data_IF_916368265901
#
_entry.id   IF_916368265901
#
_cell.length_a   1.000
_cell.length_b   1.000
_cell.length_c   1.000
_cell.angle_alpha   90.00
_cell.angle_beta   90.00
_cell.angle_gamma   90.00
#
_symmetry.space_group_name_H-M   'P 1'
#
loop_
_entity.id
_entity.type
_entity.pdbx_description
1 polymer ?
#
# COMPACT_ATOMS: atom_id res chain seq x y z
N UNK A 1 17.54 -69.16 -57.46
CA UNK A 1 16.70 -67.95 -57.84
C UNK A 1 15.98 -67.81 -56.28
N UNK A 2 17.22 -66.92 -55.37
CA UNK A 2 15.95 -66.29 -54.17
C UNK A 2 14.89 -64.86 -54.25
N UNK A 3 14.35 -64.55 -54.48
CA UNK A 3 13.29 -63.67 -54.55
C UNK A 3 13.31 -62.37 -52.98
N UNK A 4 13.68 -61.43 -52.51
CA UNK A 4 13.58 -60.96 -51.20
C UNK A 4 12.95 -59.69 -51.76
N UNK A 5 11.56 -59.72 -50.70
CA UNK A 5 10.60 -58.74 -50.57
C UNK A 5 11.23 -57.50 -50.68
N UNK A 6 10.51 -56.21 -51.12
CA UNK A 6 10.88 -54.82 -50.72
C UNK A 6 9.82 -54.33 -49.57
N UNK A 7 10.81 -54.03 -48.67
CA UNK A 7 10.28 -53.43 -47.65
C UNK A 7 10.31 -52.02 -47.70
N UNK A 8 8.71 -51.14 -48.08
CA UNK A 8 8.36 -50.10 -48.30
C UNK A 8 8.62 -49.17 -46.89
N UNK A 9 9.69 -48.20 -46.53
CA UNK A 9 9.82 -47.38 -45.29
C UNK A 9 8.88 -45.89 -45.56
N UNK A 10 7.72 -46.33 -44.92
CA UNK A 10 6.93 -44.90 -44.99
C UNK A 10 7.57 -44.18 -43.44
N UNK A 11 7.95 -42.98 -44.28
CA UNK A 11 8.73 -41.66 -43.25
C UNK A 11 7.24 -41.35 -42.73
N UNK A 12 7.06 -40.95 -41.78
CA UNK A 12 6.28 -40.55 -40.73
C UNK A 12 6.80 -38.53 -40.42
N UNK A 13 6.46 -37.92 -41.53
CA UNK A 13 6.99 -36.52 -41.41
C UNK A 13 6.11 -36.03 -39.69
N UNK A 14 7.09 -36.22 -38.72
CA UNK A 14 6.53 -35.35 -37.79
C UNK A 14 6.79 -33.85 -37.76
N UNK A 15 5.31 -33.12 -38.05
CA UNK A 15 5.40 -31.44 -37.94
C UNK A 15 5.23 -30.76 -37.01
N UNK A 16 6.73 -30.59 -36.21
CA UNK A 16 6.81 -29.69 -35.46
C UNK A 16 6.59 -28.50 -35.43
N UNK A 17 5.56 -28.23 -35.09
CA UNK A 17 4.82 -27.09 -34.72
C UNK A 17 5.25 -26.57 -33.93
N UNK A 18 5.83 -25.19 -34.29
CA UNK A 18 6.57 -24.60 -32.87
C UNK A 18 5.96 -23.94 -32.32
N UNK A 19 5.46 -24.47 -30.89
CA UNK A 19 4.17 -23.56 -29.91
C UNK A 19 5.03 -21.85 -29.80
N UNK A 20 4.78 -21.21 -30.65
CA UNK A 20 5.46 -20.01 -29.65
C UNK A 20 4.62 -19.58 -28.59
N UNK A 21 5.67 -20.08 -27.42
CA UNK A 21 5.06 -18.97 -26.12
C UNK A 21 5.16 -17.93 -26.86
N UNK A 22 3.77 -17.25 -26.82
CA UNK A 22 3.69 -15.79 -26.48
C UNK A 22 4.11 -15.61 -25.23
N UNK A 23 5.16 -15.22 -24.66
CA UNK A 23 5.64 -14.47 -23.35
C UNK A 23 4.64 -13.46 -23.25
N UNK A 24 3.60 -13.56 -22.58
CA UNK A 24 2.60 -12.43 -22.25
C UNK A 24 3.66 -11.37 -21.78
N UNK A 25 3.46 -9.64 -21.95
CA UNK A 25 4.60 -8.82 -21.81
C UNK A 25 4.45 -8.68 -20.59
N UNK A 26 5.79 -8.53 -19.44
CA UNK A 26 5.11 -8.33 -18.16
C UNK A 26 5.22 -6.67 -18.19
N UNK A 27 3.65 -6.78 -17.07
CA UNK A 27 3.56 -5.29 -16.82
C UNK A 27 3.66 -5.10 -15.57
N UNK A 28 3.96 -3.66 -15.41
CA UNK A 28 4.46 -3.12 -14.25
C UNK A 28 3.79 -1.95 -14.27
N UNK A 29 2.85 -1.89 -12.66
CA UNK A 29 2.51 -0.67 -12.34
C UNK A 29 2.71 0.31 -11.31
N UNK A 30 3.16 1.02 -11.32
CA UNK A 30 3.74 1.93 -10.32
C UNK A 30 2.72 2.14 -9.40
N UNK A 31 2.42 2.14 -7.99
CA UNK A 31 1.75 2.34 -6.86
C UNK A 31 2.29 3.07 -6.12
N UNK A 32 3.18 3.94 -6.27
CA UNK A 32 3.74 5.21 -4.72
C UNK A 32 3.42 6.28 -5.84
N UNK A 33 2.96 7.24 -4.80
CA UNK A 33 3.09 8.68 -4.87
C UNK A 33 4.46 8.95 -4.67
N UNK A 34 4.39 10.07 -6.06
CA UNK A 34 6.32 10.90 -5.72
C UNK A 34 5.63 11.79 -4.34
N UNK A 35 7.29 11.76 -3.32
CA UNK A 35 7.48 12.86 -2.12
C UNK A 35 7.45 13.70 -2.53
N UNK A 36 6.66 15.04 -2.52
CA UNK A 36 7.06 16.06 -2.62
C UNK A 36 8.26 17.04 -1.84
N UNK A 37 9.43 17.66 -2.20
CA UNK A 37 10.85 17.43 -1.21
C UNK A 37 10.54 19.43 -1.00
N UNK A 38 11.19 20.13 -0.34
CA UNK A 38 11.36 21.23 -0.02
C UNK A 38 12.87 21.63 0.36
N UNK A 39 13.65 22.32 0.02
CA UNK A 39 14.54 23.09 0.76
C UNK A 39 14.62 23.13 2.01
N UNK A 40 15.77 22.96 2.80
CA UNK A 40 15.25 23.12 4.27
C UNK A 40 15.23 24.59 4.38
N UNK A 41 14.87 25.06 5.95
CA UNK A 41 14.77 26.37 6.15
C UNK A 41 15.64 26.80 6.91
N UNK A 42 15.93 28.36 6.75
CA UNK A 42 17.27 28.81 6.72
C UNK A 42 17.49 28.54 8.63
N UNK A 43 16.80 28.22 9.80
CA UNK A 43 16.52 28.92 11.09
C UNK A 43 16.81 27.35 11.36
N UNK A 44 16.65 25.85 10.62
CA UNK A 44 16.54 24.53 11.28
C UNK A 44 16.61 23.65 9.77
N UNK A 45 17.55 23.17 9.36
CA UNK A 45 18.02 22.51 8.21
C UNK A 45 17.38 20.97 8.44
N UNK A 46 16.38 20.66 9.16
CA UNK A 46 15.52 19.60 9.33
C UNK A 46 14.51 19.74 9.37
N UNK A 47 13.49 21.20 9.26
CA UNK A 47 12.49 21.88 8.93
C UNK A 47 12.84 21.74 7.23
N UNK A 48 11.72 21.90 6.83
CA UNK A 48 11.12 22.38 5.49
C UNK A 48 10.85 23.94 4.88
N UNK A 49 11.48 24.39 4.21
CA UNK A 49 11.03 26.01 3.73
C UNK A 49 9.88 25.71 2.98
N UNK A 50 8.65 25.88 3.04
CA UNK A 50 7.86 25.50 2.27
C UNK A 50 7.04 26.62 1.30
N UNK A 51 8.00 27.63 1.49
CA UNK A 51 8.12 28.59 0.11
C UNK A 51 9.14 28.40 -1.21
N UNK A 52 9.88 27.62 -0.41
CA UNK A 52 11.08 26.91 -1.64
C UNK A 52 10.53 25.54 -1.81
N UNK A 53 9.22 25.23 -2.61
CA UNK A 53 9.34 24.15 -3.37
C UNK A 53 10.50 23.11 -4.38
N UNK A 54 11.01 22.40 -4.19
CA UNK A 54 11.88 22.06 -5.88
C UNK A 54 11.06 21.20 -7.07
N UNK A 55 9.17 21.21 -7.01
CA UNK A 55 8.72 21.37 -7.86
C UNK A 55 6.82 22.26 -7.49
N UNK A 56 7.38 22.91 -8.38
CA UNK A 56 6.29 24.34 -7.81
C UNK A 56 4.84 23.75 -8.49
N UNK A 57 4.59 22.63 -9.07
CA UNK A 57 3.24 22.10 -9.31
C UNK A 57 2.70 20.75 -8.58
N UNK A 58 3.35 20.34 -7.63
CA UNK A 58 3.42 19.61 -6.60
C UNK A 58 2.46 20.19 -5.22
N UNK A 59 1.18 19.97 -5.24
CA UNK A 59 0.36 19.93 -3.82
C UNK A 59 1.36 19.34 -2.78
N UNK A 60 1.29 20.25 -1.16
CA UNK A 60 2.23 19.80 -0.12
C UNK A 60 0.98 18.89 0.41
N UNK A 61 1.25 17.55 0.36
CA UNK A 61 0.97 16.50 1.30
C UNK A 61 0.49 17.35 2.94
N UNK A 62 -0.54 17.38 3.41
CA UNK A 62 -0.41 17.99 4.52
C UNK A 62 -0.47 16.60 6.22
N UNK A 63 0.14 15.46 5.68
CA UNK A 63 -0.02 14.38 6.20
C UNK A 63 1.06 13.86 6.46
N UNK A 64 1.94 13.32 7.84
CA UNK A 64 3.21 12.97 7.56
C UNK A 64 4.39 13.65 7.52
N UNK A 65 4.44 15.05 7.89
CA UNK A 65 5.30 15.96 7.59
C UNK A 65 5.44 16.44 5.88
N UNK A 66 6.65 17.15 5.88
CA UNK A 66 7.02 18.02 5.02
C UNK A 66 8.39 16.85 5.04
N UNK A 67 9.34 16.19 3.65
CA UNK A 67 10.55 15.86 3.13
C UNK A 67 11.47 16.83 2.94
N UNK A 68 12.27 16.89 3.68
CA UNK A 68 13.28 18.14 3.37
C UNK A 68 14.60 17.61 2.58
N UNK A 69 14.96 17.97 1.23
CA UNK A 69 15.94 17.36 0.13
C UNK A 69 17.46 19.01 0.29
N UNK A 70 17.54 18.57 0.80
CA UNK A 70 19.65 19.46 1.04
C UNK A 70 20.39 18.95 -0.30
N UNK A 71 21.07 19.84 -0.68
CA UNK A 71 21.58 19.14 -1.67
C UNK A 71 23.49 19.43 -1.46
N UNK A 72 24.33 18.60 -1.83
CA UNK A 72 25.95 18.84 -1.53
C UNK A 72 26.32 18.39 -2.63
N UNK A 73 27.72 18.69 -3.01
CA UNK A 73 28.48 18.69 -4.36
C UNK A 73 29.47 17.65 -3.96
N UNK A 74 30.09 16.85 -4.68
CA UNK A 74 31.37 16.23 -4.64
C UNK A 74 31.92 16.28 -5.19
N UNK A 75 33.21 16.91 -5.39
CA UNK A 75 33.84 17.44 -6.81
C UNK A 75 35.25 16.27 -7.38
N UNK A 76 35.35 16.62 -8.99
CA UNK A 76 36.24 15.48 -9.64
C UNK A 76 36.85 16.63 -9.94
N UNK A 77 37.78 15.87 -11.01
CA UNK A 77 39.05 16.40 -12.33
C UNK A 77 37.68 17.42 -12.74
N UNK A 78 36.65 16.63 -13.83
CA UNK A 78 36.11 16.79 -14.62
C UNK A 78 34.55 17.28 -14.41
N UNK A 79 34.27 17.15 -13.20
CA UNK A 79 32.88 17.78 -12.55
C UNK A 79 32.43 17.32 -11.28
N UNK A 80 31.61 17.11 -10.79
CA UNK A 80 30.99 16.82 -9.50
C UNK A 80 29.93 16.04 -9.58
N UNK A 81 29.67 15.26 -8.22
CA UNK A 81 28.58 14.55 -8.23
C UNK A 81 27.68 15.48 -6.84
N UNK A 82 26.38 15.54 -7.61
CA UNK A 82 25.15 16.08 -6.78
C UNK A 82 24.80 14.87 -5.56
N UNK A 83 24.98 15.62 -4.34
CA UNK A 83 25.01 14.36 -3.52
C UNK A 83 23.62 14.89 -2.73
N UNK A 84 22.39 14.66 -2.49
CA UNK A 84 20.96 14.62 -1.92
C UNK A 84 20.77 14.01 -0.42
N UNK A 85 20.58 14.88 0.82
CA UNK A 85 20.40 14.25 2.17
C UNK A 85 18.70 14.33 1.76
N UNK A 86 18.34 13.30 2.16
CA UNK A 86 17.00 13.71 2.68
C UNK A 86 16.36 13.33 3.86
N UNK A 87 15.56 14.30 4.26
CA UNK A 87 14.97 14.13 5.49
C UNK A 87 13.29 14.12 5.58
N UNK A 88 12.74 12.86 6.28
CA UNK A 88 11.43 12.77 5.99
C UNK A 88 10.92 11.51 7.38
N UNK A 89 9.50 11.52 7.81
CA UNK A 89 9.50 10.78 8.32
C UNK A 89 8.93 9.46 7.91
N UNK A 90 9.33 8.36 8.57
CA UNK A 90 9.65 6.43 8.15
C UNK A 90 7.66 6.11 7.44
N UNK A 91 7.12 7.15 8.42
CA UNK A 91 5.29 6.99 7.76
C UNK A 91 4.86 8.35 6.76
N UNK A 92 5.76 8.57 5.65
CA UNK A 92 5.71 9.82 4.66
C UNK A 92 5.60 9.18 3.37
N UNK A 93 4.19 9.54 2.72
CA UNK A 93 4.02 9.30 0.88
C UNK A 93 2.84 7.54 1.22
N UNK A 94 3.66 7.47 0.25
CA UNK A 94 3.15 5.75 0.27
C UNK A 94 4.40 5.19 0.96
N UNK A 95 3.90 4.15 1.95
CA UNK A 95 4.62 3.70 3.06
C UNK A 95 4.34 2.53 3.20
N UNK A 96 5.12 1.73 4.21
CA UNK A 96 4.90 0.78 4.95
C UNK A 96 4.66 0.49 5.78
N UNK A 97 4.16 0.05 6.86
CA UNK A 97 3.87 -0.41 8.37
C UNK A 97 4.70 -1.88 8.60
N UNK A 98 5.57 -1.67 9.46
CA UNK A 98 6.01 -3.26 9.73
C UNK A 98 5.05 -4.08 10.55
N UNK A 99 4.72 -5.35 11.34
CA UNK A 99 4.14 -5.55 12.55
C UNK A 99 4.80 -4.83 13.48
N UNK A 100 6.10 -3.91 13.86
CA UNK A 100 6.49 -3.28 15.01
C UNK A 100 6.07 -2.10 15.03
N UNK A 101 5.03 -1.33 14.30
CA UNK A 101 4.39 -0.23 13.91
C UNK A 101 3.31 -0.02 15.19
N UNK A 102 2.71 -0.99 15.55
CA UNK A 102 1.84 -0.96 16.75
C UNK A 102 1.95 -1.47 17.97
N UNK A 103 1.90 -1.50 18.87
CA UNK A 103 2.43 -2.15 20.21
C UNK A 103 1.11 -1.73 21.07
N UNK A 104 0.86 -2.21 21.99
CA UNK A 104 -0.95 -2.29 22.80
C UNK A 104 -0.01 -2.24 24.16
N UNK A 105 0.98 -2.27 24.70
CA UNK A 105 1.24 -1.74 26.18
C UNK A 105 1.81 -0.58 26.30
N UNK A 106 1.56 0.14 26.64
CA UNK A 106 1.45 1.67 26.93
C UNK A 106 2.43 1.88 28.06
N UNK A 107 3.38 0.52 28.81
CA UNK A 107 4.01 0.53 29.59
C UNK A 107 5.48 0.73 29.17
N UNK A 108 5.78 0.67 27.78
CA UNK A 108 7.29 0.81 27.58
C UNK A 108 7.12 1.95 26.60
N UNK A 109 7.68 2.76 26.82
CA UNK A 109 7.87 4.58 26.60
C UNK A 109 9.18 4.09 25.84
N UNK A 110 10.24 3.47 25.64
CA UNK A 110 11.34 3.58 24.92
C UNK A 110 10.83 3.28 23.24
N UNK A 111 11.39 3.66 22.18
CA UNK A 111 11.20 3.82 21.17
C UNK A 111 12.28 2.18 20.48
N UNK A 112 11.73 1.39 20.14
CA UNK A 112 12.51 -0.07 19.77
C UNK A 112 12.71 -0.56 21.23
N UNK A 113 12.07 -0.88 22.55
CA UNK A 113 11.87 -1.42 23.41
C UNK A 113 11.69 -3.12 23.03
N UNK A 114 11.56 -3.51 23.87
CA UNK A 114 11.05 -5.24 24.51
C UNK A 114 10.40 -5.62 23.44
N UNK A 115 9.37 -5.05 23.35
CA UNK A 115 7.94 -5.11 21.93
C UNK A 115 8.33 -4.78 20.66
N UNK A 116 9.49 -4.10 20.47
CA UNK A 116 9.85 -3.84 18.77
C UNK A 116 10.85 -5.29 18.64
N UNK A 117 11.37 -6.02 19.74
CA UNK A 117 12.01 -7.12 19.85
C UNK A 117 11.11 -8.64 19.20
N UNK A 118 10.20 -8.37 19.98
CA UNK A 118 8.87 -9.51 19.59
C UNK A 118 8.09 -9.22 18.27
N UNK A 119 7.80 -8.41 17.94
CA UNK A 119 7.36 -8.31 16.26
C UNK A 119 8.52 -8.11 15.35
N UNK A 120 8.41 -8.27 13.98
CA UNK A 120 9.38 -7.71 12.85
C UNK A 120 9.50 -6.30 12.60
N UNK A 121 10.51 -5.53 12.93
CA UNK A 121 11.03 -4.45 12.42
C UNK A 121 10.98 -4.06 11.06
N UNK A 122 11.47 -3.06 9.94
CA UNK A 122 12.07 -3.06 9.01
C UNK A 122 13.41 -3.56 8.73
N UNK A 123 14.29 -3.45 9.29
CA UNK A 123 15.53 -4.42 8.86
C UNK A 123 15.61 -6.19 9.45
N UNK A 124 14.09 -6.39 9.86
CA UNK A 124 14.17 -7.73 10.24
C UNK A 124 13.19 -8.74 9.35
N UNK A 125 12.33 -7.63 8.59
CA UNK A 125 11.84 -8.44 7.21
C UNK A 125 12.76 -8.91 6.01
N UNK A 126 12.58 -10.17 6.00
CA UNK A 126 12.83 -10.36 4.88
C UNK A 126 12.40 -9.90 2.99
N UNK A 127 12.81 -10.81 2.11
CA UNK A 127 12.51 -10.10 0.81
C UNK A 127 10.95 -10.86 0.47
N UNK A 128 11.14 -12.11 1.12
CA UNK A 128 10.06 -12.66 0.76
C UNK A 128 8.51 -12.43 1.78
N UNK A 129 8.95 -11.42 2.90
CA UNK A 129 7.84 -10.69 3.20
C UNK A 129 7.34 -9.71 3.06
N UNK A 130 8.05 -9.35 1.58
CA UNK A 130 7.83 -8.01 1.05
C UNK A 130 6.91 -8.08 -0.25
N UNK A 131 7.10 -9.44 -1.29
CA UNK A 131 6.33 -9.95 -2.21
C UNK A 131 5.15 -11.00 -2.04
N UNK A 132 4.35 -10.51 -2.38
CA UNK A 132 3.36 -11.81 -2.40
C UNK A 132 2.35 -11.91 -3.84
N UNK A 133 1.42 -12.71 -3.41
CA UNK A 133 0.48 -12.63 -4.96
C UNK A 133 -0.83 -11.78 -4.44
N UNK A 134 -1.18 -10.97 -5.73
CA UNK A 134 -2.12 -9.84 -4.97
C UNK A 134 -3.68 -10.33 -5.47
N UNK A 135 -4.38 -9.89 -4.27
CA UNK A 135 -5.52 -10.35 -4.32
C UNK A 135 -6.53 -9.03 -3.95
N UNK A 136 -7.40 -8.82 -5.37
CA UNK A 136 -8.30 -7.68 -5.37
C UNK A 136 -9.72 -7.41 -4.29
N UNK A 137 -9.38 -6.26 -3.73
CA UNK A 137 -10.57 -5.34 -3.50
C UNK A 137 -10.87 -4.44 -4.21
N UNK A 138 -11.64 -4.00 -4.33
CA UNK A 138 -12.74 -2.56 -5.48
C UNK A 138 -13.91 -2.36 -5.17
N UNK A 139 -13.26 -0.93 -4.33
CA UNK A 139 -14.90 -0.37 -3.46
C UNK A 139 -14.89 1.23 -4.59
N UNK A 140 -14.41 1.42 -5.33
CA UNK A 140 -13.94 3.03 -5.91
C UNK A 140 -15.62 3.10 -6.13
N UNK A 141 -16.47 2.20 -7.02
CA UNK A 141 -17.67 2.23 -7.67
C UNK A 141 -18.51 2.43 -6.25
N UNK A 142 -18.63 2.06 -5.01
CA UNK A 142 -19.53 2.57 -4.07
C UNK A 142 -18.91 3.77 -3.68
N UNK A 143 -17.76 4.33 -3.33
CA UNK A 143 -17.08 5.22 -3.31
C UNK A 143 -17.64 6.62 -4.02
N UNK A 144 -17.66 6.67 -5.10
CA UNK A 144 -17.77 7.05 -6.38
C UNK A 144 -19.48 7.99 -6.32
N UNK A 145 -20.30 6.79 -6.04
CA UNK A 145 -21.51 6.72 -6.00
C UNK A 145 -21.86 7.81 -4.88
N UNK A 146 -21.02 7.27 -3.37
CA UNK A 146 -21.33 8.49 -2.72
C UNK A 146 -20.84 10.04 -2.56
N UNK A 147 -19.60 9.90 -3.35
CA UNK A 147 -19.09 11.54 -3.91
C UNK A 147 -20.04 11.84 -4.50
N UNK A 148 -20.85 11.52 -5.29
CA UNK A 148 -21.74 11.95 -6.56
C UNK A 148 -22.70 13.01 -5.97
N UNK A 149 -23.09 12.27 -4.56
CA UNK A 149 -24.46 13.20 -3.41
C UNK A 149 -23.78 14.74 -3.23
N UNK A 150 -22.38 15.07 -3.02
CA UNK A 150 -22.11 16.35 -3.04
C UNK A 150 -20.95 16.63 -3.98
N UNK A 151 -21.44 16.50 -5.61
CA UNK A 151 -20.75 16.61 -6.66
C UNK A 151 -19.14 16.60 -6.88
N UNK A 152 -18.71 14.90 -6.48
CA UNK A 152 -17.95 14.05 -6.82
C UNK A 152 -17.09 14.86 -5.47
N UNK A 153 -17.39 15.53 -4.66
CA UNK A 153 -16.41 16.23 -3.91
C UNK A 153 -16.46 15.65 -2.53
N UNK A 154 -15.32 14.82 -1.84
CA UNK A 154 -15.90 15.02 -0.82
C UNK A 154 -15.96 15.46 0.60
N UNK A 155 -16.46 15.20 1.52
CA UNK A 155 -16.97 16.09 3.01
C UNK A 155 -16.85 15.43 4.17
N UNK A 156 -16.00 16.23 5.35
CA UNK A 156 -15.87 16.07 6.34
C UNK A 156 -17.17 15.65 7.22
N UNK A 157 -18.24 16.68 6.90
CA UNK A 157 -19.88 16.14 7.44
C UNK A 157 -20.12 14.78 6.98
N UNK A 158 -20.07 13.72 7.62
CA UNK A 158 -20.76 12.35 7.32
C UNK A 158 -22.59 12.42 7.06
N UNK A 159 -23.24 13.52 7.68
CA UNK A 159 -24.52 13.99 6.72
C UNK A 159 -24.38 13.98 5.65
N UNK A 160 -23.48 14.46 4.93
CA UNK A 160 -23.81 15.18 3.32
C UNK A 160 -22.77 13.74 2.56
N UNK A 161 -21.60 13.38 3.25
CA UNK A 161 -20.92 12.01 2.75
C UNK A 161 -20.44 11.13 3.55
N UNK A 162 -20.50 10.25 3.40
CA UNK A 162 -20.46 9.21 4.89
C UNK A 162 -19.57 8.00 4.27
N UNK A 163 -18.02 8.04 4.59
CA UNK A 163 -17.37 7.13 3.97
C UNK A 163 -16.21 6.24 5.24
N UNK A 164 -16.93 6.44 6.17
CA UNK A 164 -16.04 5.54 7.31
C UNK A 164 -17.11 5.16 8.41
N UNK A 165 -18.20 5.52 8.14
CA UNK A 165 -19.62 4.40 8.94
C UNK A 165 -20.22 3.60 8.19
N UNK A 166 -20.87 4.11 6.64
CA UNK A 166 -21.89 3.27 6.02
C UNK A 166 -21.22 2.19 5.56
N UNK A 167 -21.62 1.12 6.01
CA UNK A 167 -21.16 -0.52 5.44
C UNK A 167 -21.30 -0.61 3.76
N UNK A 168 -21.65 0.25 3.35
CA UNK A 168 -21.50 0.50 1.73
C UNK A 168 -20.33 0.85 1.20
N UNK A 169 -19.83 2.46 2.26
CA UNK A 169 -18.50 2.85 1.43
C UNK A 169 -17.49 2.13 1.84
N UNK A 170 -17.32 1.33 3.23
CA UNK A 170 -15.99 0.68 3.79
C UNK A 170 -15.99 -0.86 3.45
N UNK A 171 -14.81 -1.06 3.47
CA UNK A 171 -14.32 -2.95 3.33
C UNK A 171 -15.22 -3.51 4.66
N UNK A 172 -15.97 -4.07 4.26
CA UNK A 172 -17.07 -5.04 5.18
C UNK A 172 -16.86 -6.25 5.25
N UNK A 173 -17.38 -7.28 5.96
CA UNK A 173 -16.99 -8.48 6.08
C UNK A 173 -17.82 -9.20 5.02
N UNK A 174 -18.66 -8.64 4.23
CA UNK A 174 -18.85 -9.24 2.94
C UNK A 174 -17.55 -9.20 1.67
N UNK A 175 -17.17 -8.13 2.13
CA UNK A 175 -16.11 -8.61 0.70
C UNK A 175 -14.84 -9.22 0.84
N UNK A 176 -14.65 -9.60 2.62
CA UNK A 176 -13.81 -10.03 3.12
C UNK A 176 -14.24 -11.87 2.61
N UNK A 177 -15.50 -12.05 2.69
CA UNK A 177 -16.25 -13.34 2.24
C UNK A 177 -16.13 -13.58 0.97
N UNK A 178 -16.12 -12.18 0.06
CA UNK A 178 -16.04 -12.89 -0.98
C UNK A 178 -14.86 -13.57 -1.95
N UNK A 179 -13.81 -12.64 -1.09
CA UNK A 179 -12.52 -13.34 -1.54
C UNK A 179 -11.92 -14.56 -1.04
N UNK A 180 -12.52 -14.97 0.34
CA UNK A 180 -12.16 -15.95 1.33
C UNK A 180 -11.72 -17.28 0.23
N UNK A 181 -11.87 -17.51 -0.98
CA UNK A 181 -11.02 -18.56 -1.73
C UNK A 181 -9.70 -18.49 -2.17
N UNK A 182 -9.55 -17.26 -2.12
CA UNK A 182 -7.89 -16.66 -2.55
C UNK A 182 -7.25 -16.29 -1.75
N UNK A 183 -7.91 -16.27 -0.21
CA UNK A 183 -6.91 -15.62 1.16
C UNK A 183 -6.08 -16.79 1.30
N UNK A 184 -4.43 -17.11 1.26
CA UNK A 184 -3.73 -17.76 1.13
C UNK A 184 -2.24 -17.00 2.31
N UNK A 185 -1.31 -18.17 2.30
CA UNK A 185 -0.25 -17.67 2.84
C UNK A 185 0.59 -16.81 1.83
N UNK A 186 1.00 -15.81 2.87
CA UNK A 186 1.75 -14.42 1.75
C UNK A 186 1.73 -13.94 1.22
N UNK A 187 -0.08 -13.89 0.58
CA UNK A 187 -1.26 -12.69 -0.14
C UNK A 187 -1.04 -11.64 0.83
N UNK A 188 -1.40 -10.59 -0.52
CA UNK A 188 -1.22 -9.07 -0.48
C UNK A 188 -2.85 -8.78 -0.89
N UNK A 189 -3.91 -8.49 0.36
CA UNK A 189 -4.68 -8.08 -0.27
C UNK A 189 -4.75 -6.59 -0.98
N UNK A 190 -5.17 -5.79 -1.54
CA UNK A 190 -5.34 -4.57 -2.32
C UNK A 190 -6.33 -4.01 -2.12
N UNK A 191 -6.56 -3.05 -1.80
CA UNK A 191 -7.89 -2.69 -1.08
C UNK A 191 -8.17 -1.26 -2.40
N UNK A 192 -8.74 -1.17 -3.20
CA UNK A 192 -9.17 -0.12 -4.46
C UNK A 192 -10.22 1.10 -3.80
N UNK A 193 -10.23 1.90 -3.06
CA UNK A 193 -11.42 2.91 -2.45
C UNK A 193 -11.35 4.09 -3.96
N UNK A 194 -10.37 4.33 -4.80
CA UNK A 194 -10.20 5.20 -5.52
C UNK A 194 -10.01 7.02 -5.16
N UNK A 195 -9.25 6.67 -3.37
CA UNK A 195 -9.26 8.03 -2.58
C UNK A 195 -8.07 8.36 -2.67
N UNK A 196 -6.98 7.71 -3.73
CA UNK A 196 -5.49 8.64 -3.92
C UNK A 196 -5.87 9.95 -5.02
N UNK A 197 -7.01 9.81 -5.74
CA UNK A 197 -7.22 10.83 -6.44
C UNK A 197 -7.18 12.26 -5.59
N UNK A 198 -6.92 12.38 -4.63
CA UNK A 198 -7.17 13.36 -3.62
C UNK A 198 -6.17 13.58 -2.79
N UNK A 199 -4.68 12.66 -2.97
CA UNK A 199 -3.65 12.71 -2.22
C UNK A 199 -3.38 13.86 -1.82
N UNK A 200 -2.93 14.60 -3.24
CA UNK A 200 -2.52 15.82 -3.77
C UNK A 200 -3.33 17.38 -3.42
N UNK A 201 -4.91 16.93 -3.22
CA UNK A 201 -5.75 17.99 -3.51
C UNK A 201 -5.92 19.25 -2.22
N UNK A 202 -5.31 19.10 -1.24
CA UNK A 202 -5.34 20.53 0.04
C UNK A 202 -4.17 20.85 0.41
N UNK A 203 -4.03 21.95 0.58
CA UNK A 203 -2.61 22.79 1.44
C UNK A 203 -2.80 23.03 2.55
N UNK A 204 -4.64 23.02 3.41
CA UNK A 204 -4.66 22.99 4.55
C UNK A 204 -5.42 21.89 5.29
N UNK A 205 -4.36 21.31 5.92
CA UNK A 205 -5.09 19.88 6.57
C UNK A 205 -6.77 20.05 7.50
N UNK A 206 -7.39 21.09 8.22
CA UNK A 206 -8.67 20.65 8.36
C UNK A 206 -9.31 20.48 6.67
N UNK A 207 -9.12 20.97 5.91
CA UNK A 207 -9.83 21.20 4.51
C UNK A 207 -8.93 20.30 3.18
N UNK A 208 -8.35 19.72 3.94
CA UNK A 208 -8.10 18.54 2.44
C UNK A 208 -8.77 17.63 2.52
N UNK A 209 -9.63 17.07 1.00
CA UNK A 209 -10.04 16.37 0.74
C UNK A 209 -9.50 14.88 0.70
N UNK A 210 -8.34 14.57 1.14
CA UNK A 210 -7.78 13.27 1.31
C UNK A 210 -7.87 12.96 3.00
N UNK A 211 -7.52 13.63 3.35
CA UNK A 211 -8.33 13.64 5.31
C UNK A 211 -8.95 13.89 5.58
N UNK A 212 -9.67 14.28 4.90
CA UNK A 212 -11.24 14.91 5.04
C UNK A 212 -12.38 14.58 6.42
N UNK A 213 -11.23 15.14 7.67
CA UNK A 213 -11.54 14.92 8.76
C UNK A 213 -11.54 13.64 9.34
N UNK A 214 -11.02 12.81 8.69
CA UNK A 214 -10.69 11.67 9.05
C UNK A 214 -11.91 10.59 8.62
N UNK A 215 -12.88 11.36 7.88
CA UNK A 215 -14.33 10.75 7.48
C UNK A 215 -13.67 10.13 5.34
N UNK A 216 -12.61 8.62 5.64
CA UNK A 216 -12.53 8.60 4.63
C UNK A 216 -12.88 6.81 4.32
N UNK A 217 -13.02 6.26 3.01
CA UNK A 217 -12.95 4.70 3.08
C UNK A 217 -11.73 3.96 3.94
N UNK A 218 -12.01 2.86 4.35
CA UNK A 218 -11.23 1.75 4.63
C UNK A 218 -11.88 0.12 5.25
N UNK A 219 -11.26 -0.79 6.40
CA UNK A 219 -11.74 -1.41 6.75
C UNK A 219 -12.46 -1.46 8.06
N UNK A 220 -13.50 -1.74 7.75
CA UNK A 220 -13.99 -1.28 9.42
C UNK A 220 -13.71 -3.23 10.29
N UNK A 221 -14.15 -2.91 11.52
CA UNK A 221 -14.12 -3.97 12.52
C UNK A 221 -14.47 -5.31 11.89
N UNK A 222 -15.88 -5.27 11.36
CA UNK A 222 -16.66 -6.40 11.13
C UNK A 222 -15.67 -7.62 9.54
N UNK A 223 -15.03 -6.42 8.70
CA UNK A 223 -13.91 -7.17 7.96
C UNK A 223 -12.69 -7.68 8.75
N UNK A 224 -12.05 -6.91 9.82
CA UNK A 224 -10.58 -7.11 10.32
C UNK A 224 -11.45 -8.52 11.11
N UNK A 225 -12.41 -8.34 11.67
CA UNK A 225 -13.03 -9.56 12.60
C UNK A 225 -12.89 -11.06 11.52
N UNK A 226 -13.39 -10.89 10.36
CA UNK A 226 -13.69 -12.18 9.05
C UNK A 226 -12.48 -12.39 8.71
N UNK A 227 -11.92 -11.49 8.51
CA UNK A 227 -9.81 -11.64 8.15
C UNK A 227 -9.68 -12.66 8.85
N UNK A 228 -9.58 -12.59 10.22
CA UNK A 228 -8.97 -13.41 11.13
C UNK A 228 -9.42 -14.55 11.20
N UNK A 229 -10.93 -14.57 11.28
CA UNK A 229 -11.39 -16.11 11.17
C UNK A 229 -11.13 -16.84 10.25
N UNK A 230 -10.92 -16.60 8.71
CA UNK A 230 -10.86 -17.01 7.70
C UNK A 230 -9.48 -17.58 8.02
N UNK A 231 -8.05 -16.19 8.60
CA UNK A 231 -6.83 -16.77 8.40
C UNK A 231 -6.37 -18.02 9.94
N UNK A 232 -7.44 -17.93 10.65
CA UNK A 232 -7.40 -18.76 11.65
C UNK A 232 -8.15 -19.65 11.57
N UNK A 233 -9.66 -20.32 10.56
CA UNK A 233 -9.59 -21.70 10.05
C UNK A 233 -8.30 -22.12 9.08
N UNK A 234 -8.49 -21.12 8.29
CA UNK A 234 -7.45 -21.80 7.28
C UNK A 234 -5.98 -22.28 7.54
N UNK A 235 -5.73 -21.81 9.53
CA UNK A 235 -3.96 -21.76 9.65
C UNK A 235 -3.27 -20.93 8.46
N UNK A 236 -3.33 -20.28 7.92
CA UNK A 236 -3.10 -19.31 6.98
C UNK A 236 -2.26 -17.78 7.58
N UNK A 237 -1.57 -17.26 7.12
CA UNK A 237 -1.16 -15.59 7.38
C UNK A 237 -0.81 -14.68 6.19
N UNK A 238 -1.46 -13.95 5.53
CA UNK A 238 -1.83 -13.14 4.35
C UNK A 238 -0.39 -12.28 4.86
N UNK A 239 0.19 -11.57 3.72
CA UNK A 239 1.57 -10.94 3.75
C UNK A 239 1.72 -9.46 4.27
N UNK A 240 -0.02 -8.78 3.52
CA UNK A 240 0.02 -7.93 4.01
C UNK A 240 -1.61 -7.27 3.44
N UNK A 241 -1.99 -5.85 3.41
CA UNK A 241 -2.85 -5.19 3.18
C UNK A 241 -2.33 -3.62 2.36
N UNK A 242 -2.20 -3.63 0.96
CA UNK A 242 -2.45 -1.80 0.20
C UNK A 242 -3.41 -1.45 0.19
N UNK A 243 -3.66 -0.10 0.59
CA UNK A 243 -4.61 0.96 0.56
C UNK A 243 -4.07 2.12 -0.25
N UNK A 244 -5.23 2.46 -0.71
CA UNK A 244 -5.38 4.02 -1.31
C UNK A 244 -5.18 5.20 -0.62
N UNK A 245 -5.55 5.01 0.91
CA UNK A 245 -6.44 6.28 1.91
C UNK A 245 -4.85 6.46 2.65
N UNK A 246 -5.10 7.21 3.89
CA UNK A 246 -4.04 7.64 4.99
C UNK A 246 -4.12 6.72 5.75
N UNK A 247 -5.48 5.17 5.73
CA UNK A 247 -4.77 4.62 7.09
C UNK A 247 -5.81 3.33 6.56
N UNK A 248 -5.06 1.96 7.13
CA UNK A 248 -6.01 1.03 6.52
C UNK A 248 -7.40 0.73 7.43
N UNK A 249 -7.22 1.21 8.28
CA UNK A 249 -8.88 1.29 9.23
C UNK A 249 -9.74 2.75 8.67
N UNK A 250 -10.81 2.00 8.31
CA UNK A 250 -12.04 3.29 7.88
C UNK A 250 -11.24 4.62 9.20
N UNK A 251 -11.41 5.73 8.72
CA UNK A 251 -11.28 7.19 9.27
C UNK A 251 -12.11 7.18 10.93
N UNK A 252 -13.09 6.56 11.00
CA UNK A 252 -14.45 6.29 12.27
C UNK A 252 -14.00 5.47 12.92
N UNK A 253 -12.94 4.74 12.72
CA UNK A 253 -11.88 3.84 13.70
C UNK A 253 -10.55 4.63 14.24
N UNK A 254 -10.29 5.77 13.74
CA UNK A 254 -9.33 6.52 14.43
C UNK A 254 -10.59 7.47 15.65
N UNK A 255 -11.60 7.12 15.75
CA UNK A 255 -12.44 8.75 16.40
C UNK A 255 -13.12 8.06 17.48
N UNK A 256 -12.89 6.63 18.13
CA UNK A 256 -13.39 5.67 18.51
C UNK A 256 -14.59 6.04 19.76
N UNK A 257 -15.70 5.08 20.25
CA UNK A 257 -16.59 5.64 20.73
C UNK A 257 -15.87 5.79 22.55
N UNK A 258 -15.01 5.37 22.70
CA UNK A 258 -14.90 5.69 24.18
C UNK A 258 -13.07 6.38 24.10
N UNK A 259 -12.98 7.15 24.47
CA UNK A 259 -11.34 7.35 24.85
C UNK A 259 -10.69 6.47 24.72
N UNK A 260 -10.48 5.14 24.69
CA UNK A 260 -9.62 4.52 24.52
C UNK A 260 -9.34 3.53 23.17
N UNK A 261 -7.80 4.34 22.88
CA UNK A 261 -7.36 3.97 21.77
C UNK A 261 -7.82 2.65 21.24
N UNK A 262 -7.64 1.67 21.99
CA UNK A 262 -7.20 0.36 21.77
C UNK A 262 -8.36 -0.08 21.16
N UNK A 263 -9.52 0.39 21.03
CA UNK A 263 -10.95 -0.12 20.28
C UNK A 263 -10.68 0.26 19.31
N UNK A 264 -10.24 1.70 18.65
CA UNK A 264 -10.40 2.41 17.34
C UNK A 264 -9.77 1.66 16.14
N UNK A 265 -8.27 1.42 16.14
CA UNK A 265 -7.74 1.31 15.51
C UNK A 265 -7.60 -0.40 14.54
N UNK A 266 -8.88 -1.28 14.73
CA UNK A 266 -9.01 -2.85 14.48
C UNK A 266 -8.04 -3.35 13.62
N UNK A 267 -7.95 -2.59 12.41
CA UNK A 267 -6.60 -3.30 11.55
C UNK A 267 -5.36 -3.44 12.28
N UNK A 268 -4.80 -2.15 12.78
CA UNK A 268 -3.49 -1.93 13.16
C UNK A 268 -3.17 -2.49 14.44
N UNK A 269 -4.11 -2.40 15.31
CA UNK A 269 -3.96 -3.18 16.66
C UNK A 269 -4.18 -4.68 16.36
N UNK A 270 -4.88 -5.19 15.55
CA UNK A 270 -4.93 -6.89 15.44
C UNK A 270 -4.44 -7.59 14.41
N UNK A 271 -4.15 -6.48 13.09
CA UNK A 271 -3.48 -7.79 12.17
C UNK A 271 -2.41 -7.11 12.02
N UNK A 272 -1.46 -5.91 12.38
CA UNK A 272 0.02 -5.70 12.68
C UNK A 272 0.53 -7.32 13.72
N UNK A 273 -0.29 -6.84 15.17
CA UNK A 273 0.08 -7.91 16.64
C UNK A 273 0.03 -9.48 15.57
N UNK A 274 -0.48 -9.91 14.69
CA UNK A 274 -0.06 -11.22 13.53
C UNK A 274 0.67 -11.29 12.58
N UNK A 275 1.47 -10.24 12.73
CA UNK A 275 2.63 -10.13 11.70
C UNK A 275 2.27 -9.99 10.33
N UNK A 276 0.67 -9.22 10.18
CA UNK A 276 0.55 -8.80 8.72
C UNK A 276 1.42 -7.08 8.69
N UNK A 277 1.30 -6.81 7.31
CA UNK A 277 1.97 -5.45 7.12
C UNK A 277 1.06 -4.66 6.41
N UNK A 278 1.49 -3.51 5.91
CA UNK A 278 0.16 -2.85 5.72
C UNK A 278 1.19 -1.56 4.76
N UNK A 279 0.68 -1.30 3.58
CA UNK A 279 1.42 -0.24 2.75
C UNK A 279 -0.44 0.83 2.61
N UNK A 280 0.11 1.78 3.12
CA UNK A 280 -1.01 3.09 3.30
C UNK A 280 0.10 4.20 1.83
N UNK A 281 -1.05 4.92 1.77
CA UNK A 281 -1.16 5.77 0.65
C UNK A 281 -0.80 5.46 -0.64
N UNK A 282 -1.38 4.02 -0.75
CA UNK A 282 -1.01 3.60 -2.30
C UNK A 282 -1.52 4.38 -3.58
N UNK A 283 -1.08 4.77 -4.53
CA UNK A 283 -1.47 5.25 -5.85
C UNK A 283 -2.04 4.17 -6.84
N UNK A 284 -2.55 4.87 -7.86
CA UNK A 284 -2.95 3.79 -9.46
C UNK A 284 -3.50 2.75 -9.45
N UNK A 285 -4.29 2.50 -8.04
CA UNK A 285 -4.86 0.76 -7.35
C UNK A 285 -5.67 0.70 -8.80
N UNK A 286 -6.69 1.64 -9.24
CA UNK A 286 -7.57 1.25 -10.44
C UNK A 286 -7.39 0.66 -11.58
N UNK A 287 -5.90 1.23 -11.79
CA UNK A 287 -5.30 1.34 -13.11
C UNK A 287 -5.05 -0.89 -13.26
N UNK A 288 -4.58 -1.17 -11.99
CA UNK A 288 -4.31 -2.65 -11.96
C UNK A 288 -5.76 -3.54 -12.67
N UNK A 289 -6.63 -3.55 -12.73
CA UNK A 289 -8.02 -3.39 -13.48
C UNK A 289 -8.51 -3.40 -14.56
N UNK A 290 -7.59 -2.93 -15.21
CA UNK A 290 -7.54 -1.80 -16.39
C UNK A 290 -6.75 -2.56 -17.23
N UNK A 291 -5.22 -2.89 -16.89
CA UNK A 291 -4.50 -3.18 -17.70
C UNK A 291 -4.12 -4.78 -17.53
N UNK A 292 -4.51 -5.26 -16.41
CA UNK A 292 -4.36 -7.06 -16.01
C UNK A 292 -5.00 -7.11 -15.66
N UNK A 293 -5.16 -8.80 -16.13
CA UNK A 293 -6.63 -9.59 -14.82
C UNK A 293 -5.46 -9.48 -13.25
N UNK A 294 -6.05 -8.99 -12.03
CA UNK A 294 -5.70 -8.67 -10.51
C UNK A 294 -5.06 -10.43 -10.11
N UNK A 295 -5.51 -11.67 -10.22
CA UNK A 295 -5.58 -12.52 -10.34
C UNK A 295 -4.11 -13.10 -10.78
N UNK A 296 -3.28 -12.84 -11.50
CA UNK A 296 -2.08 -13.01 -12.38
C UNK A 296 -0.99 -12.28 -11.75
N UNK A 297 -1.22 -10.95 -11.03
CA UNK A 297 -0.38 -10.00 -10.48
C UNK A 297 0.31 -10.41 -8.96
N UNK A 298 1.26 -9.76 -9.09
CA UNK A 298 2.20 -9.74 -7.37
C UNK A 298 2.60 -8.52 -6.92
N UNK A 299 2.38 -8.34 -5.67
CA UNK A 299 3.10 -7.19 -4.80
C UNK A 299 4.13 -7.30 -4.49
N UNK A 300 5.04 -6.08 -5.14
CA UNK A 300 6.60 -5.69 -4.55
C UNK A 300 6.59 -4.64 -4.00
N UNK A 301 7.12 -4.63 -2.67
CA UNK A 301 7.15 -3.41 -1.47
C UNK A 301 8.61 -3.38 -1.46
N UNK A 302 9.22 -2.17 -1.64
CA UNK A 302 10.43 -1.74 -1.90
C UNK A 302 10.49 -0.87 -0.69
N UNK A 303 11.09 -1.25 0.99
CA UNK A 303 11.19 0.13 2.00
C UNK A 303 12.24 -0.13 1.90
N UNK A 304 13.04 0.82 2.50
CA UNK A 304 14.44 0.98 3.47
C UNK A 304 14.62 0.27 4.88
N UNK A 305 15.52 -0.77 4.52
CA UNK A 305 16.09 -1.62 5.34
C UNK A 305 16.96 -0.98 6.84
N UNK A 306 16.53 0.09 7.27
CA UNK A 306 16.70 0.99 8.23
C UNK A 306 16.91 0.22 9.62
N UNK A 307 17.57 -0.05 10.58
CA UNK A 307 17.68 -0.56 12.23
C UNK A 307 16.67 -0.29 12.92
N UNK A 308 15.78 -0.88 13.76
CA UNK A 308 14.49 -0.38 14.46
C UNK A 308 13.81 0.58 13.70
N UNK A 309 13.64 0.30 12.46
CA UNK A 309 12.47 1.13 11.92
C UNK A 309 11.39 0.59 11.95
N UNK A 310 10.35 1.28 12.41
CA UNK A 310 8.85 0.66 12.24
C UNK A 310 7.59 0.99 10.88
N UNK A 311 8.85 1.29 10.18
CA UNK A 311 7.95 1.28 8.70
C UNK A 311 8.89 2.08 8.10
N UNK A 312 8.69 2.65 6.49
CA UNK A 312 9.41 3.25 5.90
C UNK A 312 8.52 3.51 4.05
N UNK A 313 9.03 4.81 3.79
CA UNK A 313 8.52 5.14 2.56
C UNK A 313 8.71 4.09 1.43
N UNK A 314 7.64 3.99 0.48
CA UNK A 314 8.49 2.72 -0.35
C UNK A 314 8.13 2.67 -1.57
N UNK A 315 8.44 1.85 -2.45
CA UNK A 315 8.17 2.08 -4.00
C UNK A 315 7.19 0.56 -3.88
N UNK A 316 6.22 0.90 -4.57
CA UNK A 316 5.31 -0.25 -4.10
C UNK A 316 4.94 -0.47 -6.05
N UNK A 317 5.20 -1.72 -5.99
CA UNK A 317 5.10 -2.33 -7.85
C UNK A 317 3.62 -3.03 -7.66
N UNK A 318 2.72 -3.30 -8.49
CA UNK A 318 2.17 -4.45 -8.83
C UNK A 318 2.90 -5.10 -10.23
N UNK A 319 3.55 -6.40 -10.64
CA UNK A 319 3.84 -7.29 -11.69
C UNK A 319 2.94 -7.65 -11.60
N UNK A 320 1.77 -8.10 -12.86
CA UNK A 320 1.34 -8.61 -13.53
C UNK A 320 1.82 -9.51 -15.03
N UNK A 321 1.25 -10.62 -15.26
CA UNK A 321 1.90 -11.51 -16.23
C UNK A 321 0.48 -11.69 -17.46
#
# INVERSE_FOLDING_TARGET
MRNYPAHVLTLAAFLLIPLSESSADMITIDLSHPIPTFAPSEDDPMKADLSKPYLDSVPIPTFGGQAVLSFGTFPTSDGHFDLGTLVLSEHHGTHLDTPGHYVNDVTSLEPGGKRANERKLAHQLDASDLIGKLVMIDISGRVDTELAKNGGVPSPDINVTDFSNSSNNVVGADDITAIESKIDNGVWIVINSGWSRFYFSGTDFAKDPYINGFNHPGMNKAAVDKLIEIMDKKGVLIGGIVADNIGIDSGQSAVGDDDKWTNSWHAHVRLLQRGVKFVENAANLGQITMVANPDNCNIVVGAPKHVRGTGGPSRVLAICN
#
